data_IF_769990894472
#
_entry.id   IF_769990894472
#
_cell.length_a   1.000
_cell.length_b   1.000
_cell.length_c   1.000
_cell.angle_alpha   90.00
_cell.angle_beta   90.00
_cell.angle_gamma   90.00
#
_symmetry.space_group_name_H-M   'P 1'
#
loop_
_entity.id
_entity.type
_entity.pdbx_description
1 polymer ?
#
# COMPACT_ATOMS: atom_id res chain seq x y z
N UNK A 1 14.10 -18.04 8.04
CA UNK A 1 12.59 -18.04 7.69
C UNK A 1 11.99 -16.63 8.42
N UNK A 2 11.11 -16.09 7.09
CA UNK A 2 10.53 -14.63 7.89
C UNK A 2 9.71 -15.04 9.07
N UNK A 3 9.91 -14.23 9.94
CA UNK A 3 8.79 -14.41 11.38
C UNK A 3 7.34 -13.92 10.57
N UNK A 4 6.22 -14.99 11.01
CA UNK A 4 4.67 -15.11 10.09
C UNK A 4 4.60 -13.92 10.92
N UNK A 5 4.67 -13.90 12.09
CA UNK A 5 3.72 -12.64 13.39
C UNK A 5 4.54 -11.36 13.59
N UNK A 6 3.95 -10.46 13.74
CA UNK A 6 4.54 -8.98 13.69
C UNK A 6 3.70 -8.84 15.00
N UNK A 7 4.41 -7.86 16.16
CA UNK A 7 4.03 -6.81 17.32
C UNK A 7 3.21 -5.70 16.93
N UNK A 8 2.64 -5.52 17.57
CA UNK A 8 2.55 -3.54 17.35
C UNK A 8 3.57 -2.67 17.07
N UNK A 9 4.91 -2.89 18.12
CA UNK A 9 6.00 -2.01 18.07
C UNK A 9 6.32 -2.53 16.60
N UNK A 10 6.67 -3.45 16.19
CA UNK A 10 7.44 -4.42 14.90
C UNK A 10 6.97 -3.52 13.90
N UNK A 11 5.15 -3.73 13.57
CA UNK A 11 4.79 -3.31 12.71
C UNK A 11 5.10 -1.56 12.64
N UNK A 12 5.05 -0.45 13.60
CA UNK A 12 5.11 0.85 13.80
C UNK A 12 6.54 1.35 13.16
N UNK A 13 7.32 0.57 13.83
CA UNK A 13 8.63 0.81 12.78
C UNK A 13 8.69 0.19 11.83
N UNK A 14 8.47 -0.92 11.29
CA UNK A 14 8.21 -1.16 9.97
C UNK A 14 7.25 -0.06 8.79
N UNK A 15 6.55 0.70 9.51
CA UNK A 15 5.81 1.46 8.47
C UNK A 15 5.88 2.91 8.69
N UNK A 16 6.78 2.89 10.03
CA UNK A 16 7.12 4.98 9.81
C UNK A 16 5.98 5.41 10.79
N UNK A 17 4.92 4.58 11.68
CA UNK A 17 3.99 5.28 12.40
C UNK A 17 4.29 4.88 13.60
N UNK A 18 3.56 5.82 14.82
CA UNK A 18 2.93 5.26 16.01
C UNK A 18 2.64 3.92 16.71
N UNK A 19 2.77 2.92 17.66
CA UNK A 19 1.85 2.00 17.91
C UNK A 19 0.56 2.22 18.23
N UNK A 20 0.60 3.22 18.21
CA UNK A 20 -0.96 4.14 18.40
C UNK A 20 -1.54 3.96 17.73
N UNK A 21 -0.72 4.69 16.33
CA UNK A 21 -1.68 4.40 14.97
C UNK A 21 -2.15 3.26 14.41
N UNK A 22 -1.23 1.94 15.01
CA UNK A 22 -1.90 0.64 14.61
C UNK A 22 -2.61 0.22 15.21
N UNK A 23 -2.79 0.19 16.52
CA UNK A 23 -3.81 -0.06 17.65
C UNK A 23 -5.32 0.72 17.32
N UNK A 24 -5.30 1.93 16.27
CA UNK A 24 -6.06 2.52 16.15
C UNK A 24 -6.75 1.98 14.92
N UNK A 25 -5.99 1.44 13.96
CA UNK A 25 -6.18 0.58 12.54
C UNK A 25 -6.71 -0.59 12.98
N UNK A 26 -6.37 -1.35 14.17
CA UNK A 26 -6.99 -2.26 14.91
C UNK A 26 -8.75 -2.44 15.64
N UNK A 27 -8.84 -1.65 15.99
CA UNK A 27 -10.40 -0.95 16.34
C UNK A 27 -11.05 -0.34 15.51
N UNK A 28 -10.27 0.47 14.02
CA UNK A 28 -11.23 0.33 13.28
C UNK A 28 -11.36 -0.73 12.16
N UNK A 29 -10.68 -2.06 12.38
CA UNK A 29 -10.82 -3.03 11.53
C UNK A 29 -10.06 -2.93 10.27
N UNK A 30 -9.03 -1.68 10.36
CA UNK A 30 -8.22 -1.62 8.80
C UNK A 30 -7.30 -2.73 9.02
N UNK A 31 -6.71 -3.12 10.00
CA UNK A 31 -5.69 -3.93 10.40
C UNK A 31 -6.25 -5.21 11.62
N UNK A 32 -6.39 -5.85 11.18
CA UNK A 32 -6.59 -7.17 12.33
C UNK A 32 -5.62 -7.80 12.96
N UNK A 33 -5.72 -7.80 14.15
CA UNK A 33 -5.00 -8.19 14.88
C UNK A 33 -5.26 -10.10 15.43
N UNK A 34 -4.25 -10.72 15.25
CA UNK A 34 -4.40 -11.93 16.01
C UNK A 34 -4.08 -11.47 17.41
N UNK A 35 -4.72 -12.16 18.59
CA UNK A 35 -4.41 -12.36 19.58
C UNK A 35 -3.85 -13.70 20.32
N UNK A 36 -2.90 -13.49 20.78
CA UNK A 36 -1.48 -14.41 21.64
C UNK A 36 -2.70 -15.05 22.52
N UNK A 37 -2.97 -16.27 22.76
CA UNK A 37 -3.57 -17.12 23.75
C UNK A 37 -3.68 -16.90 25.28
N UNK A 38 -2.18 -16.96 25.41
CA UNK A 38 -1.52 -16.57 26.63
C UNK A 38 -1.54 -15.38 27.55
N UNK A 39 -1.41 -14.44 26.99
CA UNK A 39 -1.68 -12.87 27.29
C UNK A 39 -2.45 -11.84 26.02
N UNK A 40 -2.97 -11.81 25.44
CA UNK A 40 -4.16 -11.58 24.48
C UNK A 40 -3.21 -10.42 24.16
N UNK A 41 -1.82 -10.14 23.65
CA UNK A 41 -1.28 -9.87 22.65
C UNK A 41 -1.43 -9.65 21.59
N UNK A 42 -1.40 -8.52 20.65
CA UNK A 42 -1.97 -8.29 19.70
C UNK A 42 -0.67 -8.40 18.32
N UNK A 43 -0.34 -9.34 17.89
CA UNK A 43 0.10 -10.26 16.17
C UNK A 43 -0.38 -9.82 15.06
N UNK A 44 0.54 -9.40 14.10
CA UNK A 44 -0.49 -9.04 12.95
C UNK A 44 0.66 -10.21 11.95
N UNK A 45 0.05 -10.72 10.78
CA UNK A 45 0.36 -11.45 9.85
C UNK A 45 1.58 -10.87 9.25
N UNK A 46 2.22 -10.88 8.85
CA UNK A 46 3.08 -10.42 7.70
C UNK A 46 2.71 -10.17 6.48
N UNK A 47 1.79 -11.01 5.86
CA UNK A 47 0.92 -10.92 4.43
C UNK A 47 0.24 -9.25 4.87
N UNK A 48 -0.31 -9.47 5.97
CA UNK A 48 -1.58 -8.30 6.07
C UNK A 48 -0.60 -7.07 6.19
N UNK A 49 0.13 -6.60 6.51
CA UNK A 49 1.07 -5.81 6.53
C UNK A 49 1.94 -5.61 4.83
N UNK A 50 2.08 -6.38 4.49
CA UNK A 50 2.22 -5.82 3.40
C UNK A 50 1.61 -5.71 2.06
N UNK A 51 0.34 -5.98 2.33
CA UNK A 51 -0.56 -5.88 1.45
C UNK A 51 -1.46 -4.20 2.53
N UNK A 52 -1.00 -4.01 3.85
CA UNK A 52 -1.40 -2.84 3.90
C UNK A 52 0.17 -1.68 3.50
N UNK A 53 0.86 -1.67 3.25
CA UNK A 53 1.80 -0.93 2.93
C UNK A 53 2.11 -0.68 1.30
N UNK A 54 1.38 -1.38 0.03
CA UNK A 54 1.26 -1.39 -0.29
C UNK A 54 -0.27 -0.69 -1.50
N UNK A 55 -1.03 -0.55 0.21
CA UNK A 55 -2.54 0.48 0.03
C UNK A 55 -1.94 1.82 0.21
N UNK A 56 -0.81 1.63 1.10
CA UNK A 56 -0.23 2.92 1.79
C UNK A 56 0.31 3.25 0.58
N UNK A 57 1.22 3.09 -0.47
CA UNK A 57 2.06 3.62 -1.41
C UNK A 57 1.13 4.10 -2.05
N UNK A 58 -0.05 3.22 -2.95
CA UNK A 58 -0.84 3.63 -3.82
C UNK A 58 -1.63 4.87 -3.49
N UNK A 59 -2.11 5.01 -1.92
CA UNK A 59 -2.85 6.82 -1.60
C UNK A 59 -1.92 7.89 -1.30
N UNK A 60 -0.56 7.58 -1.76
CA UNK A 60 0.54 8.46 -1.39
C UNK A 60 0.98 9.05 -2.74
N UNK A 61 0.50 8.19 -3.75
CA UNK A 61 0.91 8.46 -5.41
C UNK A 61 -0.60 9.24 -5.83
N UNK A 62 -1.73 8.80 -5.21
CA UNK A 62 -3.00 9.41 -5.52
C UNK A 62 -3.31 10.86 -5.39
N UNK A 63 -2.64 10.72 -4.01
CA UNK A 63 -2.79 12.30 -3.30
C UNK A 63 -1.74 13.34 -4.15
N UNK A 64 -0.65 12.76 -4.49
CA UNK A 64 0.56 13.37 -5.54
C UNK A 64 0.08 13.49 -6.87
N UNK A 65 -0.65 12.91 -7.74
CA UNK A 65 -0.99 13.20 -8.69
C UNK A 65 -1.70 15.01 -8.67
N UNK A 66 -1.15 15.78 -8.97
CA UNK A 66 -1.36 17.17 -9.38
C UNK A 66 -2.92 17.14 -10.32
N UNK A 67 -3.83 17.17 -10.03
CA UNK A 67 -4.50 17.54 -11.13
C UNK A 67 -4.21 18.46 -12.44
N UNK A 68 -3.69 17.09 -13.22
CA UNK A 68 -3.30 17.28 -15.04
C UNK A 68 -4.20 17.02 -15.51
N UNK A 69 -5.19 17.70 -16.04
CA UNK A 69 -6.25 17.92 -17.34
C UNK A 69 -5.18 16.69 -18.40
N UNK A 70 -5.44 15.42 -18.36
CA UNK A 70 -5.35 14.39 -19.44
C UNK A 70 -5.78 15.09 -21.27
N UNK A 71 -4.61 15.87 -21.04
CA UNK A 71 -4.69 16.63 -22.34
C UNK A 71 -4.41 15.06 -23.31
N UNK A 72 -5.26 14.18 -24.00
CA UNK A 72 -4.52 13.08 -24.67
C UNK A 72 -3.94 13.57 -26.42
N UNK A 73 -2.84 13.59 -26.40
CA UNK A 73 -2.21 13.49 -27.43
C UNK A 73 -2.51 12.30 -28.32
N UNK A 74 -3.03 12.72 -29.39
CA UNK A 74 -3.56 12.01 -30.09
C UNK A 74 -2.60 11.42 -30.99
N UNK A 75 -2.09 10.46 -31.60
CA UNK A 75 -0.96 9.78 -31.95
C UNK A 75 -1.00 10.23 -33.85
N UNK A 76 -0.02 11.29 -33.98
CA UNK A 76 0.15 11.75 -35.60
C UNK A 76 0.80 10.79 -36.34
N UNK A 77 -0.31 9.78 -36.85
CA UNK A 77 0.17 8.88 -38.24
C UNK A 77 0.56 9.43 -39.23
N UNK A 78 2.11 9.12 -39.26
CA UNK A 78 2.43 9.56 -39.98
C UNK A 78 2.37 8.60 -41.06
N UNK A 79 1.55 9.01 -42.37
CA UNK A 79 1.66 8.50 -43.80
C UNK A 79 2.80 8.52 -44.14
N UNK A 80 3.15 7.28 -44.85
CA UNK A 80 4.16 7.04 -45.48
C UNK A 80 3.39 6.67 -47.61
N UNK A 81 4.02 7.44 -48.07
CA UNK A 81 3.67 7.28 -49.84
C UNK A 81 4.72 6.31 -49.90
N UNK A 82 4.30 5.20 -50.43
CA UNK A 82 4.59 4.19 -51.05
C UNK A 82 4.27 4.34 -52.50
N UNK A 83 5.39 4.91 -53.24
CA UNK A 83 5.81 5.22 -55.27
C UNK A 83 5.93 3.56 -56.03
N UNK A 84 5.05 2.86 -55.54
CA UNK A 84 5.40 1.61 -57.08
C UNK A 84 5.33 2.00 -58.09
N UNK A 85 6.20 1.67 -59.34
CA UNK A 85 6.11 1.94 -60.51
C UNK A 85 5.81 1.53 -61.49
#
# INVERSE_FOLDING_TARGET
>A
MPKQFLTVKEVANLLGVTPLTVRNWDAKGKLTAYRHPMNNYRLYKNVDIEELLKELEISKVAKKIPNIPFEQEKPRVKKLKIDVL
#
